data_IF_087368637695
#
_entry.id   IF_087368637695
#
_cell.length_a   1.000
_cell.length_b   1.000
_cell.length_c   1.000
_cell.angle_alpha   90.00
_cell.angle_beta   90.00
_cell.angle_gamma   90.00
#
_symmetry.space_group_name_H-M   'P 1'
#
loop_
_entity.id
_entity.type
_entity.pdbx_description
1 polymer ?
#
# COMPACT_ATOMS: atom_id res chain seq x y z
N UNK A 1 11.57 3.63 20.76
CA UNK A 1 10.04 3.54 20.50
C UNK A 1 9.77 5.72 20.90
N UNK A 2 9.74 5.50 19.34
CA UNK A 2 8.85 6.95 19.06
C UNK A 2 7.57 7.09 19.63
N UNK A 3 7.95 8.50 20.70
CA UNK A 3 6.78 8.81 21.35
C UNK A 3 4.88 9.15 20.63
N UNK A 4 5.45 8.74 19.59
CA UNK A 4 4.48 9.10 18.74
C UNK A 4 3.36 8.26 17.78
N UNK A 5 3.50 7.29 18.28
CA UNK A 5 2.39 6.06 17.53
C UNK A 5 3.46 5.57 16.42
N UNK A 6 2.48 4.67 15.61
CA UNK A 6 2.73 4.34 14.27
C UNK A 6 2.09 5.53 13.20
N UNK A 7 3.30 5.52 11.61
CA UNK A 7 2.03 6.10 11.14
C UNK A 7 1.34 5.39 10.25
N UNK A 8 0.22 6.07 10.35
CA UNK A 8 -1.28 5.43 9.14
C UNK A 8 -0.65 5.34 7.69
N UNK A 9 -0.72 4.85 7.00
CA UNK A 9 -0.85 4.25 5.79
C UNK A 9 -2.30 4.48 5.07
N UNK A 10 -2.31 4.68 3.93
CA UNK A 10 -3.64 5.30 3.27
C UNK A 10 -4.63 4.15 3.08
N UNK A 11 -5.46 3.79 2.50
CA UNK A 11 -6.36 2.82 1.90
C UNK A 11 -6.26 2.07 0.48
N UNK A 12 -6.96 0.68 -0.29
CA UNK A 12 -7.13 0.71 -1.29
C UNK A 12 -7.65 1.77 -2.04
N UNK A 13 -6.48 2.31 -2.93
CA UNK A 13 -7.05 3.53 -3.66
C UNK A 13 -7.88 2.81 -4.88
N UNK A 14 -7.25 1.83 -5.21
CA UNK A 14 -8.47 1.26 -6.27
C UNK A 14 -10.25 1.22 -6.24
N UNK A 15 -10.11 0.86 -4.73
CA UNK A 15 -11.77 0.56 -4.29
C UNK A 15 -12.33 2.02 -4.05
N UNK A 16 -11.02 2.88 -3.44
CA UNK A 16 -11.67 4.52 -3.20
C UNK A 16 -11.97 4.91 -4.97
N UNK A 17 -11.33 4.93 -5.51
CA UNK A 17 -11.29 4.92 -7.27
C UNK A 17 -13.14 4.66 -7.62
N UNK A 18 -12.79 3.59 -7.48
CA UNK A 18 -14.28 2.64 -8.13
C UNK A 18 -15.44 3.21 -6.97
N UNK A 19 -15.68 3.70 -5.39
CA UNK A 19 -16.70 4.23 -4.83
C UNK A 19 -16.90 5.67 -5.60
N UNK A 20 -15.92 6.46 -6.34
CA UNK A 20 -15.98 7.89 -6.84
C UNK A 20 -16.52 7.64 -8.38
N UNK A 21 -16.65 6.17 -8.70
CA UNK A 21 -17.44 5.75 -9.75
C UNK A 21 -16.13 5.65 -10.72
N UNK A 22 -15.35 5.12 -10.87
CA UNK A 22 -13.82 4.66 -11.60
C UNK A 22 -14.27 3.17 -12.37
N UNK A 23 -14.48 2.79 -13.40
CA UNK A 23 -14.31 1.15 -13.95
C UNK A 23 -13.22 0.74 -14.09
N UNK A 24 -12.73 0.14 -13.23
CA UNK A 24 -11.40 -0.58 -12.74
C UNK A 24 -11.33 -2.01 -13.98
N UNK A 25 -12.16 -2.66 -13.29
CA UNK A 25 -12.32 -4.32 -13.41
C UNK A 25 -11.96 -4.77 -15.02
N UNK A 26 -11.28 -5.71 -14.93
CA UNK A 26 -10.99 -5.86 -16.45
C UNK A 26 -9.79 -5.43 -17.10
N UNK A 27 -9.01 -4.26 -16.24
CA UNK A 27 -8.20 -2.83 -17.35
C UNK A 27 -7.01 -3.72 -16.51
N UNK A 28 -6.00 -4.00 -17.54
CA UNK A 28 -4.80 -4.17 -18.04
C UNK A 28 -3.84 -3.49 -17.07
N UNK A 29 -4.37 -2.21 -16.96
CA UNK A 29 -3.37 -1.26 -15.78
C UNK A 29 -4.06 -1.38 -15.20
N UNK A 30 -5.33 -1.56 -14.53
CA UNK A 30 -5.73 -0.90 -13.29
C UNK A 30 -6.17 0.57 -12.94
N UNK A 31 -5.73 1.25 -12.07
CA UNK A 31 -5.57 2.20 -11.55
C UNK A 31 -4.78 2.95 -12.09
N UNK A 32 -3.87 2.42 -12.63
CA UNK A 32 -2.98 3.04 -13.63
C UNK A 32 -2.72 3.81 -14.73
N UNK A 33 -4.17 3.21 -15.12
CA UNK A 33 -4.82 4.14 -16.08
C UNK A 33 -5.21 5.36 -16.14
N UNK A 34 -5.50 5.65 -15.00
CA UNK A 34 -6.27 7.22 -14.30
C UNK A 34 -5.18 8.21 -14.58
N UNK A 35 -3.68 7.59 -13.94
CA UNK A 35 -2.77 8.77 -14.88
C UNK A 35 -2.87 9.57 -16.10
N UNK A 36 -3.40 8.96 -16.60
CA UNK A 36 -3.69 9.41 -18.15
C UNK A 36 -4.91 9.80 -18.73
N UNK A 37 -6.08 9.25 -18.38
CA UNK A 37 -7.02 9.12 -18.33
C UNK A 37 -8.20 10.07 -17.68
N UNK A 38 -8.14 10.05 -16.48
CA UNK A 38 -8.52 10.72 -15.10
C UNK A 38 -7.60 10.85 -14.08
N UNK A 39 -6.48 11.68 -13.82
CA UNK A 39 -5.55 12.26 -12.99
C UNK A 39 -6.30 13.05 -11.44
N UNK A 40 -7.49 13.58 -12.68
CA UNK A 40 -7.93 14.46 -11.27
C UNK A 40 -8.61 13.18 -10.21
N UNK A 41 -9.34 12.27 -10.50
CA UNK A 41 -9.84 11.32 -9.95
C UNK A 41 -9.10 10.89 -8.95
N UNK A 42 -7.13 10.77 -9.23
CA UNK A 42 -6.45 10.33 -8.58
C UNK A 42 -6.56 11.20 -6.99
N UNK A 43 -5.52 12.53 -7.94
CA UNK A 43 -5.59 13.59 -6.96
C UNK A 43 -6.74 13.92 -5.59
N UNK A 44 -8.41 13.65 -6.30
CA UNK A 44 -9.27 13.63 -5.28
C UNK A 44 -8.94 12.73 -4.65
N UNK A 45 -9.14 11.00 -4.91
CA UNK A 45 -8.40 9.98 -4.27
C UNK A 45 -7.66 10.07 -2.61
N UNK A 46 -6.31 11.08 -3.42
CA UNK A 46 -5.03 11.10 -2.37
C UNK A 46 -5.88 12.04 -1.63
N UNK A 47 -6.13 13.06 -1.72
CA UNK A 47 -7.07 13.94 -0.80
C UNK A 47 -7.53 13.74 0.20
N UNK A 48 -9.11 12.92 -0.13
CA UNK A 48 -9.93 12.43 0.51
C UNK A 48 -8.68 10.85 1.61
N UNK A 49 -7.86 10.09 1.46
CA UNK A 49 -7.37 9.77 1.99
C UNK A 49 -6.22 10.75 3.70
N UNK A 50 -6.23 11.47 2.65
CA UNK A 50 -5.30 12.54 4.12
C UNK A 50 -6.27 13.30 4.92
N UNK A 51 -7.64 13.54 4.65
CA UNK A 51 -8.78 14.16 5.11
C UNK A 51 -9.23 13.07 6.54
N UNK A 52 -9.09 11.85 5.76
CA UNK A 52 -9.07 10.76 6.68
C UNK A 52 -8.48 10.55 7.53
N UNK A 53 -6.88 10.84 7.74
CA UNK A 53 -5.57 11.03 8.89
C UNK A 53 -4.56 10.13 8.09
N UNK A 54 -4.51 10.16 6.83
CA UNK A 54 -3.30 9.33 6.77
C UNK A 54 -1.95 10.22 6.59
N UNK A 55 -1.14 9.69 7.13
CA UNK A 55 -0.08 9.97 7.19
C UNK A 55 0.86 9.71 6.17
N UNK A 56 0.95 9.14 5.30
CA UNK A 56 1.47 8.44 4.36
C UNK A 56 0.27 8.31 2.96
N UNK A 57 0.64 8.44 2.35
CA UNK A 57 -0.49 8.00 0.40
C UNK A 57 0.82 7.47 -0.46
N UNK A 58 0.46 6.46 -0.93
CA UNK A 58 1.06 5.78 -2.14
C UNK A 58 0.22 6.18 -3.64
N UNK A 59 1.42 5.94 -4.22
CA UNK A 59 1.19 7.12 -5.68
C UNK A 59 0.34 5.45 -6.46
N UNK A 60 -0.57 5.99 -7.47
CA UNK A 60 -1.72 5.19 -8.54
C UNK A 60 -0.44 4.52 -9.63
N UNK A 61 0.79 3.94 -8.61
CA UNK A 61 1.59 3.38 -9.75
C UNK A 61 1.89 1.69 -9.50
N UNK A 62 0.89 0.98 -8.42
CA UNK A 62 1.28 -0.04 -8.31
C UNK A 62 1.05 -1.09 -10.05
N UNK A 63 1.03 -1.30 -10.79
CA UNK A 63 0.60 -2.06 -11.64
C UNK A 63 1.36 -0.96 -13.02
N UNK A 64 1.71 0.27 -12.87
CA UNK A 64 2.35 1.41 -13.91
C UNK A 64 3.72 0.66 -14.50
N UNK A 65 3.87 0.27 -15.61
CA UNK A 65 5.00 0.23 -15.63
C UNK A 65 5.76 0.59 -17.29
N UNK A 66 6.59 1.17 -17.58
CA UNK A 66 6.56 1.50 -19.40
C UNK A 66 6.14 0.38 -20.22
N UNK A 67 6.35 -0.65 -20.07
CA UNK A 67 5.99 -1.71 -21.18
C UNK A 67 4.30 -1.78 -20.80
N UNK A 68 3.91 -1.74 -19.96
CA UNK A 68 2.13 -1.70 -19.78
C UNK A 68 1.86 -0.71 -20.32
N UNK A 69 2.00 1.04 -20.06
CA UNK A 69 1.64 1.52 -20.98
C UNK A 69 2.00 1.76 -22.84
N UNK A 70 3.07 1.53 -22.61
CA UNK A 70 3.20 1.31 -24.36
C UNK A 70 2.17 0.37 -25.14
N UNK A 71 2.05 -0.78 -24.05
CA UNK A 71 1.38 -2.07 -24.99
C UNK A 71 -0.23 -1.58 -24.76
N UNK A 72 -0.68 -1.06 -23.84
CA UNK A 72 -2.59 -1.11 -23.68
C UNK A 72 -2.88 0.45 -23.52
N UNK A 73 -1.65 1.44 -23.95
CA UNK A 73 -2.49 2.85 -24.38
C UNK A 73 -1.74 3.46 -25.25
N UNK A 74 -1.28 2.49 -26.31
CA UNK A 74 -0.40 3.00 -27.47
C UNK A 74 0.09 4.22 -27.48
N UNK A 75 1.16 4.57 -26.13
CA UNK A 75 1.90 5.69 -26.15
C UNK A 75 3.58 5.76 -26.37
N UNK A 76 4.70 6.23 -26.08
CA UNK A 76 5.35 6.38 -26.44
C UNK A 76 6.07 5.91 -24.83
N UNK A 77 7.52 5.50 -25.20
CA UNK A 77 8.15 4.78 -23.80
C UNK A 77 8.51 6.37 -22.71
N UNK A 78 8.58 7.46 -23.67
CA UNK A 78 8.81 8.91 -23.59
C UNK A 78 7.77 8.95 -22.20
N UNK A 79 6.53 8.75 -22.72
CA UNK A 79 5.43 9.74 -22.18
C UNK A 79 4.94 8.66 -21.13
N UNK A 80 5.17 7.01 -21.52
CA UNK A 80 5.04 6.35 -20.15
C UNK A 80 6.06 6.65 -18.81
N UNK A 81 6.98 6.87 -18.76
CA UNK A 81 7.76 7.37 -18.12
C UNK A 81 6.94 8.92 -17.17
N UNK A 82 6.72 9.57 -18.25
CA UNK A 82 6.11 10.94 -17.60
C UNK A 82 5.30 10.84 -16.68
N UNK A 83 3.84 9.61 -17.37
CA UNK A 83 2.89 9.17 -16.60
C UNK A 83 3.48 8.46 -15.00
N UNK A 84 4.37 7.45 -14.83
CA UNK A 84 4.80 6.79 -14.00
C UNK A 84 5.33 7.96 -12.84
N UNK A 85 6.24 9.29 -13.25
CA UNK A 85 6.43 10.32 -12.86
C UNK A 85 5.08 10.97 -12.16
N UNK A 86 4.39 11.46 -12.98
CA UNK A 86 2.83 12.22 -12.86
C UNK A 86 2.68 11.63 -11.56
N UNK A 87 2.40 9.98 -11.53
CA UNK A 87 1.98 9.74 -9.83
C UNK A 87 2.36 10.19 -8.91
N UNK A 88 3.73 10.87 -8.42
CA UNK A 88 4.47 11.37 -7.60
C UNK A 88 4.20 12.56 -7.20
N UNK A 89 3.70 13.34 -8.64
CA UNK A 89 3.58 15.05 -8.24
C UNK A 89 2.09 14.86 -8.17
N UNK A 90 0.79 14.40 -8.72
CA UNK A 90 -0.16 14.00 -8.17
C UNK A 90 -0.55 13.88 -6.94
N UNK A 91 0.31 12.99 -6.24
CA UNK A 91 0.56 12.76 -4.38
C UNK A 91 0.89 14.04 -3.32
N UNK A 92 1.52 14.77 -4.70
CA UNK A 92 2.69 15.62 -3.74
C UNK A 92 1.61 16.97 -3.80
N UNK A 93 0.77 17.49 -5.19
CA UNK A 93 0.09 18.05 -5.14
C UNK A 93 -1.50 18.05 -3.84
N UNK A 94 -1.49 16.29 -3.86
CA UNK A 94 -2.80 16.50 -2.79
C UNK A 94 -2.51 16.74 -1.80
N UNK A 95 -0.84 16.66 -0.76
CA UNK A 95 -0.36 16.76 0.08
C UNK A 95 -0.47 18.94 0.44
N UNK A 96 0.37 19.13 -0.63
CA UNK A 96 0.12 20.84 -0.84
C UNK A 96 -1.24 21.14 -0.65
N UNK A 97 -2.50 20.75 -1.27
CA UNK A 97 -3.54 21.44 -1.02
C UNK A 97 -4.14 20.73 0.07
N UNK A 98 -3.67 19.76 1.09
CA UNK A 98 -4.39 19.58 2.16
C UNK A 98 -3.95 20.22 2.95
N UNK A 99 -2.14 20.76 2.91
CA UNK A 99 -1.65 21.51 4.25
C UNK A 99 -2.11 22.58 4.08
N UNK A 100 -2.44 23.47 3.14
CA UNK A 100 -3.15 24.89 3.09
C UNK A 100 -4.32 24.99 3.38
N UNK A 101 -5.56 23.62 3.03
CA UNK A 101 -6.70 24.10 3.38
C UNK A 101 -6.49 23.66 4.87
N UNK A 102 -6.37 23.46 5.33
CA UNK A 102 -6.19 22.55 6.80
C UNK A 102 -5.78 23.28 7.45
N UNK A 103 -4.39 23.93 6.97
CA UNK A 103 -3.32 24.66 8.50
C UNK A 103 -2.95 23.76 9.36
N UNK A 104 -2.27 22.56 9.21
CA UNK A 104 -2.27 21.90 10.70
C UNK A 104 -1.46 22.19 11.26
N UNK A 105 -1.57 22.48 12.52
CA UNK A 105 -0.74 23.09 14.08
C UNK A 105 0.61 22.40 14.40
N UNK A 106 0.20 21.18 14.12
CA UNK A 106 1.51 20.14 15.24
C UNK A 106 1.44 18.81 14.14
N UNK A 107 0.62 18.81 12.76
CA UNK A 107 0.99 17.31 11.80
C UNK A 107 1.97 17.50 11.62
N UNK A 108 2.59 17.02 11.37
CA UNK A 108 3.72 16.19 10.44
C UNK A 108 3.13 16.79 8.88
N UNK A 109 4.28 16.91 8.21
CA UNK A 109 3.81 16.68 6.70
C UNK A 109 3.44 15.45 6.03
N UNK A 110 2.44 14.99 5.70
CA UNK A 110 2.34 13.85 5.55
C UNK A 110 3.33 13.52 3.96
N UNK A 111 3.34 11.69 3.85
CA UNK A 111 4.78 11.58 2.86
C UNK A 111 3.76 11.08 1.79
N UNK A 112 4.77 10.87 0.77
CA UNK A 112 4.58 10.60 -0.79
C UNK A 112 4.96 9.40 -0.84
N UNK A 113 4.89 8.10 -1.14
CA UNK A 113 5.60 6.89 -1.27
C UNK A 113 5.06 6.45 -2.77
N UNK A 114 6.27 6.21 -3.55
CA UNK A 114 6.10 5.56 -4.97
C UNK A 114 5.95 4.31 -4.58
N UNK A 115 4.53 3.93 -5.34
CA UNK A 115 4.08 2.15 -5.54
C UNK A 115 4.89 1.56 -6.60
N UNK A 116 5.70 0.26 -6.32
CA UNK A 116 6.09 -0.74 -6.87
C UNK A 116 5.67 -1.83 -6.36
N UNK A 117 4.45 -2.15 -7.44
CA UNK A 117 4.19 -3.74 -7.98
C UNK A 117 5.43 -5.01 -7.86
N UNK A 118 4.59 -5.92 -7.91
CA UNK A 118 5.76 -7.28 -8.52
C UNK A 118 5.52 -7.25 -10.13
N UNK A 119 6.27 -7.90 -10.25
CA UNK A 119 6.20 -8.17 -12.00
C UNK A 119 4.71 -9.03 -12.23
N UNK A 120 4.61 -10.18 -11.56
CA UNK A 120 3.15 -10.67 -11.74
C UNK A 120 2.02 -9.60 -11.68
N UNK A 121 2.03 -8.37 -11.07
CA UNK A 121 0.49 -7.29 -10.85
C UNK A 121 0.79 -6.88 -12.98
N UNK A 122 2.15 -6.71 -13.49
CA UNK A 122 1.60 -6.66 -14.82
C UNK A 122 1.07 -8.17 -15.84
N UNK A 123 1.18 -9.52 -15.00
CA UNK A 123 0.77 -10.51 -16.34
C UNK A 123 -1.04 -10.48 -15.99
N UNK A 124 -1.26 -9.77 -15.15
CA UNK A 124 -3.01 -9.87 -15.00
C UNK A 124 -3.58 -10.92 -14.61
N UNK A 125 -2.79 -12.64 -14.65
CA UNK A 125 -3.13 -13.60 -14.09
C UNK A 125 -3.64 -13.97 -12.83
N UNK A 126 -2.76 -12.92 -11.71
CA UNK A 126 -2.98 -13.17 -10.53
C UNK A 126 -1.62 -13.73 -9.65
N UNK A 127 -0.92 -13.93 -10.12
CA UNK A 127 0.72 -14.23 -10.10
C UNK A 127 1.27 -13.15 -9.35
N UNK A 128 0.98 -12.36 -8.76
CA UNK A 128 1.39 -11.85 -7.92
C UNK A 128 0.66 -12.51 -6.76
N UNK A 129 -0.07 -12.77 -6.33
CA UNK A 129 -0.41 -14.28 -4.98
C UNK A 129 0.07 -15.67 -5.00
N UNK A 130 0.97 -15.82 -6.08
CA UNK A 130 2.21 -16.79 -6.22
C UNK A 130 3.13 -16.99 -6.43
N UNK A 131 3.92 -16.04 -7.33
CA UNK A 131 4.99 -15.78 -7.73
C UNK A 131 5.75 -16.67 -8.62
N UNK A 132 4.64 -17.26 -9.18
CA UNK A 132 5.25 -18.86 -10.19
C UNK A 132 6.05 -18.25 -11.08
N UNK A 133 6.06 -17.21 -11.75
CA UNK A 133 6.64 -16.36 -12.74
C UNK A 133 8.22 -16.49 -12.61
N UNK A 134 8.51 -15.93 -10.97
CA UNK A 134 9.69 -16.25 -10.61
C UNK A 134 10.74 -17.20 -10.68
N UNK A 135 10.32 -18.12 -10.93
CA UNK A 135 10.98 -19.57 -11.54
C UNK A 135 11.39 -19.39 -12.80
N UNK A 136 11.13 -18.93 -13.33
CA UNK A 136 11.25 -18.59 -14.86
C UNK A 136 11.85 -17.04 -15.08
N UNK A 137 12.26 -16.19 -14.33
CA UNK A 137 13.31 -15.17 -14.39
C UNK A 137 14.59 -15.29 -13.48
N UNK A 138 15.24 -14.36 -13.90
CA UNK A 138 16.63 -14.18 -13.43
C UNK A 138 16.75 -13.09 -12.26
N UNK A 139 17.20 -13.31 -11.20
CA UNK A 139 17.60 -12.39 -10.52
C UNK A 139 17.85 -10.88 -11.99
N UNK A 140 18.77 -10.68 -12.46
CA UNK A 140 19.08 -9.41 -13.52
C UNK A 140 17.96 -9.08 -14.58
N UNK A 141 16.96 -10.27 -14.57
CA UNK A 141 15.82 -9.51 -15.53
C UNK A 141 15.17 -9.14 -14.60
N UNK A 142 14.46 -9.33 -13.41
CA UNK A 142 13.55 -8.59 -12.33
C UNK A 142 14.52 -7.62 -12.21
N UNK A 143 15.79 -7.42 -11.87
CA UNK A 143 16.15 -6.10 -11.78
C UNK A 143 16.13 -4.82 -12.72
N UNK A 144 16.26 -5.82 -14.39
CA UNK A 144 16.03 -4.41 -15.43
C UNK A 144 14.56 -4.49 -15.77
N UNK A 145 13.85 -5.12 -15.25
CA UNK A 145 12.28 -4.68 -15.08
C UNK A 145 11.63 -3.61 -14.25
N UNK A 146 12.50 -3.57 -12.91
CA UNK A 146 11.65 -2.80 -12.31
C UNK A 146 12.72 -1.37 -12.06
N UNK A 147 13.77 -1.36 -12.68
CA UNK A 147 14.58 -0.20 -12.68
C UNK A 147 14.11 1.24 -13.19
N UNK A 148 13.27 1.40 -14.34
CA UNK A 148 12.76 2.21 -14.85
C UNK A 148 11.56 2.67 -14.11
N UNK A 149 10.72 2.22 -13.23
CA UNK A 149 9.41 2.37 -12.42
C UNK A 149 10.36 3.13 -11.05
N UNK A 150 11.72 2.34 -10.69
CA UNK A 150 11.85 2.88 -9.37
C UNK A 150 12.89 4.13 -10.06
N UNK A 151 13.28 4.45 -11.05
CA UNK A 151 14.34 5.63 -11.41
C UNK A 151 13.11 6.46 -11.39
N UNK A 152 11.71 6.38 -12.20
CA UNK A 152 11.05 7.57 -12.47
C UNK A 152 10.18 7.98 -11.18
N UNK A 153 10.10 6.76 -10.08
CA UNK A 153 9.58 7.56 -8.68
C UNK A 153 10.71 8.25 -8.02
N UNK A 154 12.05 7.68 -7.84
CA UNK A 154 12.99 8.56 -7.07
C UNK A 154 13.27 9.63 -8.00
N UNK A 155 13.46 10.08 -8.75
CA UNK A 155 13.06 11.47 -9.84
C UNK A 155 12.70 12.01 -9.67
N UNK A 156 11.07 11.70 -9.50
CA UNK A 156 10.09 13.05 -9.44
C UNK A 156 9.97 13.35 -7.89
N UNK A 157 10.60 12.11 -7.00
CA UNK A 157 10.61 13.27 -5.91
C UNK A 157 9.99 12.08 -5.04
N UNK A 158 9.52 10.51 -4.79
CA UNK A 158 8.97 10.24 -3.74
C UNK A 158 9.79 10.42 -2.50
N UNK A 159 9.59 10.46 -1.06
CA UNK A 159 9.47 10.63 0.16
C UNK A 159 9.98 9.14 0.58
N UNK A 160 9.88 7.58 0.04
CA UNK A 160 9.55 6.64 0.00
C UNK A 160 9.64 5.68 -1.60
N UNK A 161 10.04 4.91 -1.33
CA UNK A 161 9.92 3.88 -2.29
C UNK A 161 8.80 2.45 -1.35
N UNK A 162 7.60 2.60 -1.72
CA UNK A 162 6.52 1.59 -1.52
C UNK A 162 6.51 0.14 -2.67
N UNK A 163 7.81 -1.06 -1.91
CA UNK A 163 7.91 -2.15 -2.81
C UNK A 163 7.22 -3.31 -1.97
N UNK A 164 5.77 -3.13 -2.59
CA UNK A 164 4.54 -3.86 -2.00
C UNK A 164 3.65 -4.99 -2.92
N UNK A 165 3.42 -6.16 -1.99
CA UNK A 165 2.79 -6.91 -2.54
C UNK A 165 3.99 -8.45 -3.40
N UNK A 166 5.04 -8.33 -2.60
CA UNK A 166 6.27 -9.19 -3.20
C UNK A 166 5.70 -10.48 -3.20
N UNK A 167 5.26 -11.45 -4.00
CA UNK A 167 5.17 -12.72 -3.80
C UNK A 167 6.26 -14.13 -3.74
N UNK A 168 7.94 -13.31 -3.38
CA UNK A 168 8.91 -14.42 -4.33
C UNK A 168 9.84 -13.34 -3.48
N UNK A 169 10.70 -14.83 -2.97
CA UNK A 169 12.51 -14.36 -2.30
C UNK A 169 13.40 -14.23 -3.33
N UNK A 170 13.01 -14.55 -4.77
CA UNK A 170 14.22 -14.26 -5.78
C UNK A 170 13.70 -12.59 -6.32
N UNK A 171 12.49 -12.15 -6.10
CA UNK A 171 12.24 -10.99 -6.68
C UNK A 171 12.20 -9.97 -5.53
N UNK A 172 12.10 -10.44 -4.17
CA UNK A 172 12.48 -9.38 -3.12
C UNK A 172 13.89 -9.22 -3.26
N UNK A 173 15.02 -9.94 -3.37
CA UNK A 173 16.42 -10.35 -3.85
C UNK A 173 16.64 -9.24 -4.75
N UNK A 174 16.06 -9.11 -5.60
CA UNK A 174 16.28 -8.42 -6.92
C UNK A 174 16.02 -6.63 -6.96
N UNK A 175 15.27 -6.59 -6.05
CA UNK A 175 14.88 -5.30 -5.69
C UNK A 175 15.78 -5.03 -4.52
N UNK A 176 15.93 -5.87 -3.31
CA UNK A 176 16.71 -4.98 -2.25
C UNK A 176 18.11 -4.65 -3.38
N UNK A 177 18.83 -5.58 -4.51
CA UNK A 177 20.20 -5.29 -4.62
C UNK A 177 20.19 -3.89 -5.21
N UNK A 178 18.97 -4.27 -6.27
CA UNK A 178 18.75 -3.07 -7.42
C UNK A 178 18.59 -1.38 -6.69
N UNK A 179 18.04 -1.49 -5.51
CA UNK A 179 17.81 0.06 -4.76
C UNK A 179 19.26 0.27 -4.06
N UNK A 180 20.59 -0.13 -4.34
CA UNK A 180 21.65 0.13 -3.93
C UNK A 180 22.00 1.15 -5.30
N UNK A 181 21.62 1.04 -6.93
CA UNK A 181 21.25 2.00 -8.29
C UNK A 181 21.30 3.31 -7.50
N UNK A 182 20.11 3.78 -6.83
CA UNK A 182 19.55 4.71 -6.17
C UNK A 182 19.94 5.06 -4.07
N UNK A 183 21.13 5.58 -4.00
CA UNK A 183 21.19 5.52 -2.55
C UNK A 183 20.60 6.64 -1.97
N UNK A 184 20.05 7.57 -2.40
CA UNK A 184 18.87 8.44 -2.07
C UNK A 184 17.71 7.98 -1.81
N UNK A 185 17.33 6.94 -1.92
CA UNK A 185 16.07 6.44 -1.76
C UNK A 185 15.77 5.67 -0.76
N UNK A 186 15.43 5.79 0.33
CA UNK A 186 14.75 5.03 0.96
C UNK A 186 13.26 4.13 0.58
N UNK A 187 12.79 3.25 1.52
CA UNK A 187 11.72 2.48 1.08
C UNK A 187 11.32 1.42 1.99
N UNK A 188 10.54 0.75 1.91
CA UNK A 188 9.02 -0.20 2.75
C UNK A 188 9.67 -1.80 1.74
N UNK A 189 9.48 -2.78 2.11
CA UNK A 189 9.36 -4.26 1.58
C UNK A 189 8.47 -4.72 2.41
N UNK A 190 7.27 -5.09 1.09
CA UNK A 190 6.27 -5.97 1.84
C UNK A 190 5.97 -7.07 1.21
N UNK A 191 5.64 -8.12 1.63
CA UNK A 191 5.17 -9.39 1.07
C UNK A 191 3.70 -9.49 0.79
N UNK A 192 3.04 -10.29 -0.11
CA UNK A 192 1.62 -10.95 -0.22
C UNK A 192 2.45 -12.24 0.74
N UNK A 193 0.79 -13.02 1.17
CA UNK A 193 1.48 -13.96 1.90
C UNK A 193 -0.10 -14.57 1.91
N UNK A 194 0.39 -16.35 1.76
CA UNK A 194 -0.88 -17.31 1.70
C UNK A 194 -0.84 -17.81 2.73
N UNK A 195 -0.33 -17.79 4.04
CA UNK A 195 -0.36 -18.19 5.41
C UNK A 195 0.18 -18.02 6.46
N UNK A 196 -0.11 -17.93 7.42
CA UNK A 196 0.67 -17.06 8.93
C UNK A 196 1.81 -17.30 8.99
N UNK A 197 2.40 -18.47 7.98
CA UNK A 197 3.92 -18.56 8.10
C UNK A 197 5.08 -18.54 6.57
N UNK A 198 4.28 -18.80 5.87
CA UNK A 198 5.40 -18.40 4.29
C UNK A 198 4.54 -16.77 3.09
N UNK A 199 5.30 -16.85 3.01
CA UNK A 199 5.19 -15.68 1.64
C UNK A 199 3.94 -16.31 0.37
N UNK A 200 4.24 -15.91 -0.64
CA UNK A 200 3.06 -16.42 -1.63
C UNK A 200 3.81 -17.83 -2.54
N UNK A 201 4.97 -17.75 -2.82
CA UNK A 201 5.76 -18.89 -3.41
C UNK A 201 6.18 -19.76 -2.38
N UNK A 202 5.48 -19.84 -1.26
CA UNK A 202 5.93 -20.97 0.03
C UNK A 202 7.15 -20.72 0.70
N UNK A 203 8.13 -19.50 0.09
CA UNK A 203 9.44 -19.61 1.18
C UNK A 203 9.06 -19.38 2.38
N UNK A 204 10.08 -19.20 3.67
CA UNK A 204 9.76 -18.74 4.90
C UNK A 204 9.36 -17.40 5.31
N UNK A 205 8.34 -16.50 5.81
CA UNK A 205 8.47 -14.88 6.27
C UNK A 205 9.93 -15.20 6.64
N UNK A 206 10.43 -15.43 7.53
CA UNK A 206 11.88 -15.19 8.36
C UNK A 206 12.72 -15.39 6.96
N UNK A 207 12.88 -15.99 5.96
CA UNK A 207 13.87 -16.10 4.71
C UNK A 207 13.74 -14.59 4.28
N UNK A 208 12.36 -14.10 4.10
CA UNK A 208 12.19 -12.69 3.05
C UNK A 208 12.68 -11.80 4.33
N UNK A 209 12.20 -11.84 5.44
CA UNK A 209 13.34 -10.87 6.22
C UNK A 209 14.80 -10.76 6.49
N UNK A 210 15.45 -11.75 6.24
CA UNK A 210 17.05 -12.13 6.11
C UNK A 210 17.17 -11.30 4.69
N UNK A 211 16.61 -11.74 3.69
CA UNK A 211 16.92 -10.89 2.67
C UNK A 211 16.32 -9.17 2.60
N UNK A 212 15.61 -8.57 3.45
CA UNK A 212 15.49 -7.19 3.55
C UNK A 212 16.84 -6.78 4.55
N UNK A 213 17.35 -7.57 5.52
CA UNK A 213 18.15 -6.98 6.14
C UNK A 213 19.77 -7.14 5.68
N UNK A 214 19.51 -7.21 3.96
CA UNK A 214 20.66 -7.33 3.67
C UNK A 214 20.59 -5.32 2.85
N UNK A 215 19.80 -4.79 3.23
CA UNK A 215 19.54 -3.24 3.19
C UNK A 215 19.31 -2.49 3.98
N UNK A 216 20.49 -1.34 4.01
CA UNK A 216 20.21 -0.18 4.58
C UNK A 216 19.79 0.70 4.02
N UNK A 217 18.81 0.79 3.30
CA UNK A 217 17.75 1.67 2.51
C UNK A 217 16.48 1.12 2.93
N UNK A 218 16.64 0.12 3.34
CA UNK A 218 14.92 0.10 4.01
C UNK A 218 14.37 -0.07 5.16
N UNK A 219 13.39 0.96 5.48
CA UNK A 219 13.26 1.36 6.80
C UNK A 219 12.20 0.42 7.38
N UNK A 220 11.76 -0.21 6.63
CA UNK A 220 10.76 -1.34 7.58
C UNK A 220 10.24 -2.66 6.11
N UNK A 221 10.17 -3.25 6.91
CA UNK A 221 9.85 -4.47 6.22
C UNK A 221 8.63 -5.18 6.80
N UNK A 222 7.71 -6.02 6.31
CA UNK A 222 6.32 -6.37 6.44
C UNK A 222 5.49 -7.49 5.47
N UNK A 223 4.26 -7.02 5.66
CA UNK A 223 3.24 -7.74 5.00
C UNK A 223 1.73 -6.81 4.29
N UNK A 224 1.53 -6.82 3.21
CA UNK A 224 0.35 -6.23 2.65
C UNK A 224 -0.78 -7.66 2.05
N UNK A 225 -1.78 -6.88 1.78
CA UNK A 225 -3.03 -7.44 0.91
C UNK A 225 -3.00 -9.05 1.02
N UNK A 226 -3.07 -9.40 2.45
CA UNK A 226 -2.99 -10.84 2.90
C UNK A 226 -4.28 -10.47 3.73
N UNK A 227 -4.54 -11.84 4.61
CA UNK A 227 -5.64 -12.04 5.86
C UNK A 227 -5.33 -11.42 6.70
N UNK A 228 -5.74 -10.25 7.48
CA UNK A 228 -5.30 -9.87 8.88
C UNK A 228 -4.99 -10.85 9.81
N UNK A 229 -5.55 -12.14 9.70
CA UNK A 229 -5.18 -13.07 10.66
C UNK A 229 -3.65 -13.79 10.79
N UNK A 230 -3.08 -13.50 9.15
CA UNK A 230 -1.75 -14.23 9.04
C UNK A 230 -0.76 -13.48 9.58
N UNK A 231 -1.11 -11.79 10.32
CA UNK A 231 -0.10 -11.00 9.92
C UNK A 231 0.64 -11.26 11.73
N UNK A 232 -0.24 -11.51 12.39
CA UNK A 232 0.26 -11.35 14.15
C UNK A 232 1.42 -12.43 13.94
N UNK A 233 1.13 -13.99 13.42
CA UNK A 233 1.86 -15.28 13.62
C UNK A 233 3.30 -15.20 12.53
N UNK A 234 3.28 -14.31 11.37
CA UNK A 234 4.41 -13.99 10.46
C UNK A 234 5.48 -13.14 11.42
N UNK A 235 5.05 -12.25 11.82
CA UNK A 235 5.73 -10.68 12.28
C UNK A 235 6.36 -11.82 13.83
N UNK A 236 5.64 -12.80 14.30
CA UNK A 236 6.37 -13.30 15.36
C UNK A 236 7.61 -14.16 15.12
N UNK A 237 6.85 -14.85 14.29
CA UNK A 237 8.18 -15.48 13.20
C UNK A 237 9.14 -15.37 12.92
N UNK A 238 9.27 -14.02 12.57
CA UNK A 238 10.56 -13.15 12.25
C UNK A 238 11.51 -11.79 13.17
N UNK A 239 10.47 -12.11 14.17
CA UNK A 239 11.15 -11.05 15.65
C UNK A 239 12.21 -10.99 16.04
N UNK A 240 12.95 -12.31 16.14
CA UNK A 240 14.11 -12.06 16.21
C UNK A 240 15.04 -11.98 15.54
N UNK A 241 14.85 -11.80 13.89
CA UNK A 241 15.36 -11.54 12.86
C UNK A 241 15.30 -10.15 12.44
N UNK A 242 14.60 -9.36 13.11
CA UNK A 242 14.06 -8.15 12.43
C UNK A 242 15.59 -7.15 12.62
N UNK A 243 16.19 -6.07 11.88
CA UNK A 243 16.93 -5.55 12.10
C UNK A 243 17.10 -4.40 13.11
N UNK A 244 17.55 -3.88 13.71
CA UNK A 244 17.15 -2.75 14.54
C UNK A 244 17.10 -1.49 14.29
N UNK A 245 17.27 -1.29 12.85
CA UNK A 245 17.11 0.30 12.87
C UNK A 245 15.89 0.11 11.50
N UNK A 246 15.20 -1.35 11.49
CA UNK A 246 13.73 -1.60 10.99
C UNK A 246 12.57 -1.46 11.35
N UNK A 247 11.73 -1.45 11.23
CA UNK A 247 10.18 -1.41 11.75
C UNK A 247 9.44 -2.41 10.80
N UNK A 248 8.31 -2.68 11.91
CA UNK A 248 7.28 -3.62 10.86
C UNK A 248 6.15 -2.87 10.23
N UNK A 249 6.19 -3.09 8.47
CA UNK A 249 4.72 -2.26 7.69
C UNK A 249 3.95 -3.70 7.94
N UNK A 250 2.50 -2.94 7.82
CA UNK A 250 1.32 -3.86 8.29
C UNK A 250 0.04 -3.12 7.74
N UNK A 251 -0.31 -3.32 6.30
CA UNK A 251 -1.29 -3.23 5.75
C UNK A 251 -2.27 -4.53 5.00
N UNK A 252 -3.15 -5.91 5.84
CA UNK A 252 -3.55 -6.56 5.20
C UNK A 252 -4.95 -5.79 4.07
N UNK A 253 -5.81 -7.02 4.11
CA UNK A 253 -6.84 -6.78 3.67
C UNK A 253 -8.10 -6.22 4.59
N UNK A 254 -9.00 -5.71 4.37
CA UNK A 254 -10.22 -5.77 5.51
C UNK A 254 -10.89 -7.81 6.06
N UNK A 255 -10.33 -8.56 5.50
CA UNK A 255 -11.08 -9.36 6.07
C UNK A 255 -11.84 -10.17 5.37
N UNK A 256 -11.77 -9.48 3.88
CA UNK A 256 -13.01 -10.30 3.39
C UNK A 256 -11.61 -11.11 2.40
N UNK A 257 -12.47 -12.03 1.55
CA UNK A 257 -11.84 -13.11 0.92
C UNK A 257 -12.15 -12.76 -0.70
N UNK A 258 -11.18 -12.71 -2.24
CA UNK A 258 -11.32 -12.31 -3.26
C UNK A 258 -11.57 -13.73 -3.92
N UNK A 259 -12.58 -13.81 -4.66
CA UNK A 259 -13.14 -15.26 -5.29
C UNK A 259 -13.06 -14.72 -6.70
N UNK A 260 -12.18 -15.25 -7.64
CA UNK A 260 -12.10 -15.03 -9.32
C UNK A 260 -13.42 -14.74 -10.00
N UNK A 261 -14.09 -15.82 -9.45
CA UNK A 261 -15.29 -15.84 -10.17
C UNK A 261 -16.74 -15.02 -9.66
N UNK A 262 -16.47 -14.58 -8.26
CA UNK A 262 -17.69 -14.13 -7.68
C UNK A 262 -16.98 -12.40 -6.77
N UNK A 263 -15.88 -12.64 -7.23
CA UNK A 263 -15.24 -11.06 -6.70
C UNK A 263 -15.38 -11.38 -4.83
N UNK A 264 -15.67 -10.11 -4.38
CA UNK A 264 -15.52 -9.91 -3.25
C UNK A 264 -16.13 -10.58 -2.07
N UNK A 265 -15.69 -11.53 -1.56
CA UNK A 265 -16.65 -12.43 -0.81
C UNK A 265 -16.95 -11.97 0.71
N UNK A 266 -18.14 -11.40 1.00
CA UNK A 266 -18.12 -10.77 2.80
C UNK A 266 -18.21 -11.72 3.46
N UNK A 267 -17.21 -12.21 4.36
CA UNK A 267 -16.62 -12.99 5.86
C UNK A 267 -17.74 -13.38 5.85
N UNK A 268 -17.87 -14.86 5.84
CA UNK A 268 -18.88 -15.43 7.01
C UNK A 268 -19.00 -15.71 8.44
N UNK A 269 -17.61 -14.97 8.84
CA UNK A 269 -17.37 -15.13 10.23
C UNK A 269 -16.58 -13.93 10.30
N UNK A 270 -16.63 -12.87 11.42
CA UNK A 270 -16.19 -11.73 11.55
C UNK A 270 -14.37 -12.37 12.03
N UNK A 271 -13.49 -11.86 11.37
CA UNK A 271 -12.49 -12.02 11.75
C UNK A 271 -12.08 -10.41 12.29
N UNK A 272 -11.53 -10.33 13.45
CA UNK A 272 -11.37 -9.22 14.19
C UNK A 272 -11.16 -8.16 12.79
N UNK A 273 -11.14 -6.75 13.26
CA UNK A 273 -11.35 -5.52 11.85
C UNK A 273 -9.90 -5.10 12.42
N UNK A 274 -9.19 -4.71 11.00
CA UNK A 274 -7.88 -3.91 10.95
C UNK A 274 -7.40 -3.25 12.22
N UNK A 275 -8.60 -2.01 12.70
CA UNK A 275 -8.62 -1.49 13.68
C UNK A 275 -8.34 -2.05 15.16
N UNK A 276 -9.14 -3.08 15.30
CA UNK A 276 -9.00 -3.98 16.44
C UNK A 276 -7.56 -4.39 17.19
N UNK A 277 -6.74 -4.85 15.70
CA UNK A 277 -5.84 -5.50 15.73
C UNK A 277 -4.36 -4.96 15.69
N UNK A 278 -4.70 -3.54 15.56
CA UNK A 278 -3.60 -2.71 14.79
C UNK A 278 -2.59 -2.32 16.38
N UNK A 279 -3.34 -2.61 17.57
CA UNK A 279 -2.75 -1.84 18.64
C UNK A 279 -1.86 -3.45 18.96
N UNK A 280 -2.46 -4.74 18.79
CA UNK A 280 -1.36 -5.74 18.86
C UNK A 280 -0.03 -5.32 17.74
N UNK A 281 -0.22 -5.01 16.42
CA UNK A 281 0.52 -5.47 15.64
C UNK A 281 1.50 -3.94 15.73
N UNK A 282 0.97 -2.61 16.72
CA UNK A 282 2.38 -1.72 17.06
C UNK A 282 2.74 -2.02 18.09
N UNK A 283 2.47 -3.03 19.27
CA UNK A 283 3.06 -3.42 20.50
C UNK A 283 4.25 -4.54 19.75
N UNK A 284 4.26 -5.09 18.91
CA UNK A 284 5.14 -6.34 17.97
C UNK A 284 6.02 -5.40 17.48
N UNK A 285 5.83 -3.74 17.34
CA UNK A 285 6.93 -3.18 16.45
C UNK A 285 6.54 -2.68 15.56
N UNK A 286 5.40 -2.48 14.75
CA UNK A 286 4.86 -2.20 13.67
C UNK A 286 5.01 -0.49 13.89
N UNK A 287 5.76 0.20 12.96
CA UNK A 287 5.85 1.67 13.04
C UNK A 287 5.04 2.34 11.51
N UNK A 288 4.15 1.43 10.51
CA UNK A 288 3.64 1.81 9.56
C UNK A 288 2.65 0.98 9.27
N UNK A 289 1.27 1.44 9.21
CA UNK A 289 0.17 0.24 9.91
C UNK A 289 -1.14 1.29 9.00
N UNK A 290 -1.47 0.47 8.28
CA UNK A 290 -3.05 0.17 7.46
C UNK A 290 -3.80 -0.19 6.89
N UNK A 291 -4.34 -0.40 6.06
CA UNK A 291 -5.97 -1.34 5.49
C UNK A 291 -5.63 -1.38 3.69
N UNK A 292 -6.00 -2.32 3.30
CA UNK A 292 -6.12 -2.70 2.16
C UNK A 292 -7.71 -2.78 1.32
N UNK A 293 -8.36 -2.52 0.78
CA UNK A 293 -9.71 -2.63 0.31
C UNK A 293 -10.75 -2.48 1.13
N UNK A 294 -10.77 -1.75 2.40
CA UNK A 294 -11.99 -1.07 2.91
C UNK A 294 -12.45 -0.12 2.15
N UNK A 295 -14.30 0.06 2.12
CA UNK A 295 -14.56 1.43 1.26
C UNK A 295 -15.04 2.06 2.59
N UNK A 296 -14.00 2.17 4.05
CA UNK A 296 -14.50 3.01 5.08
C UNK A 296 -13.64 3.81 5.30
N UNK A 297 -13.51 5.17 4.79
CA UNK A 297 -13.33 6.34 5.66
C UNK A 297 -13.36 6.66 6.61
N UNK A 298 -14.19 5.52 7.70
CA UNK A 298 -14.20 5.18 9.18
C UNK A 298 -13.13 3.76 9.21
N UNK A 299 -12.06 3.20 8.78
CA UNK A 299 -11.51 2.56 9.49
C UNK A 299 -9.87 3.55 9.42
N UNK A 300 -9.52 4.36 8.68
CA UNK A 300 -8.26 5.42 8.75
C UNK A 300 -8.73 6.21 9.60
N UNK A 301 -9.59 7.13 9.34
CA UNK A 301 -10.34 7.93 11.23
C UNK A 301 -10.20 7.30 11.86
N UNK A 302 -10.43 5.77 12.29
CA UNK A 302 -10.38 5.15 13.47
C UNK A 302 -8.83 5.02 13.50
N UNK A 303 -8.24 4.32 13.15
CA UNK A 303 -6.84 4.32 13.10
C UNK A 303 -6.09 5.58 13.84
N UNK A 304 -6.36 6.70 13.17
CA UNK A 304 -5.78 8.43 12.97
C UNK A 304 -6.12 8.60 14.55
N UNK A 305 -7.42 8.49 14.81
CA UNK A 305 -7.92 8.87 16.30
C UNK A 305 -7.18 7.53 17.79
N UNK A 306 -6.96 6.11 17.08
CA UNK A 306 -6.23 5.64 17.93
C UNK A 306 -4.97 5.57 17.81
N UNK A 307 -4.14 6.14 17.80
CA UNK A 307 -2.64 6.67 17.54
C UNK A 307 -2.48 7.99 17.58
N UNK A 308 -3.44 9.24 17.55
CA UNK A 308 -3.24 10.51 18.05
C UNK A 308 -2.88 10.85 19.57
N UNK A 309 -1.66 11.20 19.87
CA UNK A 309 -1.21 11.56 21.14
C UNK A 309 -1.84 13.02 21.68
N UNK A 310 -2.91 13.64 20.88
CA UNK A 310 -3.65 14.73 21.11
C UNK A 310 -4.93 14.70 21.11
N UNK A 311 -5.57 13.48 20.95
CA UNK A 311 -7.15 13.37 21.43
C UNK A 311 -7.74 12.16 22.26
N UNK A 312 -7.08 12.38 23.25
CA UNK A 312 -7.90 11.68 24.34
C UNK A 312 -9.50 11.95 24.54
N UNK A 313 -10.13 11.46 23.46
CA UNK A 313 -11.52 11.52 23.31
C UNK A 313 -12.08 10.49 24.07
N UNK A 314 -12.95 10.16 25.35
CA UNK A 314 -13.28 9.47 25.89
C UNK A 314 -13.59 7.69 24.78
N UNK A 315 -13.46 6.64 24.96
CA UNK A 315 -13.98 5.39 23.81
C UNK A 315 -15.09 5.49 23.74
N UNK A 316 -16.15 6.58 24.86
CA UNK A 316 -17.48 6.82 25.23
C UNK A 316 -17.93 7.60 23.64
N UNK A 317 -16.93 8.22 23.61
CA UNK A 317 -17.48 9.25 22.60
C UNK A 317 -17.17 9.09 21.23
N UNK A 318 -16.35 8.14 20.66
CA UNK A 318 -15.57 7.37 19.51
C UNK A 318 -17.53 6.21 19.31
N UNK A 319 -17.62 5.33 20.32
CA UNK A 319 -18.80 4.47 20.56
C UNK A 319 -20.18 5.56 20.19
N UNK A 320 -20.31 6.61 20.02
CA UNK A 320 -21.65 7.26 20.12
C UNK A 320 -21.20 7.98 18.61
N UNK A 321 -20.32 7.95 17.65
CA UNK A 321 -20.08 8.63 16.70
C UNK A 321 -20.48 7.49 15.65
N UNK A 322 -20.10 6.42 15.76
CA UNK A 322 -20.02 4.84 15.30
C UNK A 322 -21.87 4.24 15.47
N UNK A 323 -22.21 4.75 16.50
CA UNK A 323 -24.11 4.39 16.64
C UNK A 323 -24.83 5.40 15.83
N UNK A 324 -24.44 6.57 15.26
CA UNK A 324 -25.14 7.34 14.64
C UNK A 324 -25.85 7.06 12.88
N UNK A 325 -27.45 6.61 13.15
CA UNK A 325 -27.99 5.89 11.83
C UNK A 325 -27.64 6.72 10.85
N UNK A 326 -27.23 5.59 9.69
CA UNK A 326 -26.82 6.33 8.12
C UNK A 326 -28.24 6.80 7.66
N UNK A 327 -28.45 8.12 7.56
CA UNK A 327 -29.71 8.58 7.12
C UNK A 327 -29.59 8.70 5.65
N UNK A 328 -29.86 7.67 5.34
CA UNK A 328 -29.97 7.30 3.62
C UNK A 328 -30.53 8.30 3.00
N UNK A 329 -30.24 9.71 2.60
CA UNK A 329 -30.78 10.42 1.34
C UNK A 329 -31.32 9.61 -0.02
N UNK A 330 -32.64 9.01 -0.43
CA UNK A 330 -33.18 8.86 -1.38
C UNK A 330 -33.08 9.70 -2.34
N UNK A 331 -32.30 9.42 -3.47
CA UNK A 331 -31.90 10.42 -4.86
C UNK A 331 -33.44 9.65 -5.28
N UNK A 332 -34.65 10.48 -5.31
CA UNK A 332 -35.96 10.24 -6.19
C UNK A 332 -35.05 10.26 -7.53
N UNK A 333 -35.42 9.81 -8.47
CA UNK A 333 -35.77 10.12 -9.71
C UNK A 333 -36.85 10.44 -10.01
N UNK A 334 -36.98 11.83 -10.65
CA UNK A 334 -37.70 12.42 -11.30
C UNK A 334 -37.71 12.85 -12.82
#
# INVERSE_FOLDING_TARGET
>A
MRDDGPLILDGGLSTELEAQGAHLQGDPLWSARLLHTNPQAIGDAHYSFLLSGADVITTATYQASVTGFVTHMDVSAERARELLSSGVQLAQESVKRFVSDTHPTEQRRPLVAGSVGPYGAFLHDGSEYTGAYAEEMSIEELKVWHRSQIDCLAAAGADLIAIETIPSVKEAEALVELLREFPNSKAWLSFSCKDGRCISDGSLFADAVQIANRSTQLVAVGVNCCSPAFVEPLLDSARSLLSPDMSWVVYPNSGEEWDAEQGWLTAGKRSASVPELSHTWAKQGASLIGEMNSFLFFCLQFLSLLFSPLKSLSVHQVAAAVSAPLTLQSYDNS
#
